data_IF_322503219146
#
_entry.id   IF_322503219146
#
_cell.length_a   1.000
_cell.length_b   1.000
_cell.length_c   1.000
_cell.angle_alpha   90.00
_cell.angle_beta   90.00
_cell.angle_gamma   90.00
#
_symmetry.space_group_name_H-M   'P 1'
#
loop_
_entity.id
_entity.type
_entity.pdbx_description
1 polymer ?
#
# COMPACT_ATOMS: atom_id res chain seq x y z
N UNK A 1 -7.52 7.81 4.79
CA UNK A 1 -6.32 8.31 3.97
C UNK A 1 -6.48 8.83 3.02
N UNK A 2 -7.47 9.22 2.38
CA UNK A 2 -7.59 9.15 0.96
C UNK A 2 -6.59 10.76 0.75
N UNK A 3 -5.26 10.39 -0.82
CA UNK A 3 -4.55 11.57 -1.24
C UNK A 3 -3.30 11.68 -0.11
N UNK A 4 -3.10 11.22 0.69
CA UNK A 4 -1.63 10.62 1.71
C UNK A 4 -0.65 10.63 0.57
N UNK A 5 0.81 10.60 1.35
CA UNK A 5 2.04 10.90 0.79
C UNK A 5 2.34 9.30 0.28
N UNK A 6 2.82 8.63 -0.41
CA UNK A 6 3.55 7.15 -0.28
C UNK A 6 4.22 7.28 0.68
N UNK A 7 5.00 7.62 1.66
CA UNK A 7 6.08 7.46 3.03
C UNK A 7 4.82 7.56 3.98
N UNK A 8 3.78 8.34 3.81
CA UNK A 8 2.60 7.89 5.00
C UNK A 8 2.06 6.67 5.22
N UNK A 9 2.15 6.10 3.68
CA UNK A 9 1.33 4.55 3.67
C UNK A 9 2.43 3.41 4.09
N UNK A 10 3.82 3.99 3.43
CA UNK A 10 4.75 3.06 3.85
C UNK A 10 5.23 2.96 5.24
N UNK A 11 5.99 4.38 6.82
CA UNK A 11 5.38 3.75 7.69
C UNK A 11 4.01 2.90 8.19
N UNK A 12 3.31 3.17 7.91
CA UNK A 12 1.94 2.28 8.33
C UNK A 12 1.82 1.32 8.11
N UNK A 13 2.79 0.44 6.80
CA UNK A 13 2.62 -0.79 6.71
C UNK A 13 4.10 -1.58 7.22
N UNK A 14 5.15 -0.12 7.58
CA UNK A 14 6.64 -0.85 8.58
C UNK A 14 5.77 -1.12 9.66
N UNK A 15 5.50 -0.37 10.40
CA UNK A 15 4.84 -0.44 12.00
C UNK A 15 3.55 -1.27 11.85
N UNK A 16 3.05 -2.14 10.70
CA UNK A 16 2.47 -3.34 11.29
C UNK A 16 3.04 -4.52 10.36
N UNK A 17 4.53 -4.81 10.05
CA UNK A 17 5.23 -5.37 9.36
C UNK A 17 5.08 -6.88 10.13
N UNK A 18 4.33 -7.29 10.25
CA UNK A 18 4.33 -8.90 11.10
C UNK A 18 3.00 -9.92 10.29
N UNK A 19 3.43 -11.18 10.30
CA UNK A 19 2.69 -11.84 9.64
C UNK A 19 0.80 -10.91 10.32
N UNK A 20 0.71 -11.56 11.75
CA UNK A 20 -0.47 -11.41 12.50
C UNK A 20 -0.96 -9.52 12.18
N UNK A 21 -0.29 -8.62 11.99
CA UNK A 21 -0.72 -7.72 12.34
C UNK A 21 -1.25 -7.20 11.12
N UNK A 22 0.08 -7.27 9.70
CA UNK A 22 -0.74 -6.88 8.20
C UNK A 22 -1.81 -7.45 8.08
N UNK A 23 -2.10 -8.35 8.20
CA UNK A 23 -3.34 -9.18 7.64
C UNK A 23 -5.06 -8.51 8.96
N UNK A 24 -5.01 -7.55 9.98
CA UNK A 24 -5.75 -6.71 10.52
C UNK A 24 -5.89 -5.44 10.12
N UNK A 25 -5.06 -5.30 9.13
CA UNK A 25 -5.00 -4.12 8.66
C UNK A 25 -6.18 -3.39 7.49
N UNK A 26 -6.88 -2.59 7.73
CA UNK A 26 -7.83 -2.29 6.40
C UNK A 26 -7.58 -0.56 6.50
N UNK A 27 -7.50 -0.69 5.15
CA UNK A 27 -7.20 1.20 4.58
C UNK A 27 -8.29 1.47 3.52
N UNK A 28 -8.83 2.25 4.25
CA UNK A 28 -9.71 3.46 3.52
C UNK A 28 -9.04 4.75 2.90
N UNK A 29 -8.60 4.24 1.40
CA UNK A 29 -7.05 4.73 0.65
C UNK A 29 -7.26 5.22 -0.68
N UNK A 30 -6.85 5.74 -1.55
CA UNK A 30 -6.53 5.99 -2.51
C UNK A 30 -6.09 4.33 -2.92
N UNK A 31 -6.20 3.51 -4.07
CA UNK A 31 -5.96 2.52 -4.86
C UNK A 31 -4.40 2.53 -4.91
N UNK A 32 -3.80 1.68 -4.14
CA UNK A 32 -2.36 1.47 -3.42
C UNK A 32 -1.61 1.30 -4.48
N UNK A 33 -2.22 0.38 -5.62
CA UNK A 33 -1.40 -0.45 -6.88
C UNK A 33 -1.29 0.67 -8.00
N UNK A 34 -2.09 1.88 -8.17
CA UNK A 34 -2.19 2.79 -8.91
C UNK A 34 -0.56 3.38 -8.33
N UNK A 35 -0.09 3.10 -7.52
CA UNK A 35 1.04 4.28 -7.55
C UNK A 35 2.17 3.01 -8.15
N UNK A 36 2.08 1.83 -8.16
CA UNK A 36 3.26 0.75 -8.83
C UNK A 36 2.91 1.14 -10.37
N UNK A 37 2.03 1.62 -10.67
CA UNK A 37 1.37 2.00 -12.07
C UNK A 37 2.33 3.40 -12.77
N UNK A 38 2.23 4.12 -11.86
CA UNK A 38 2.46 5.42 -12.33
C UNK A 38 3.90 5.99 -11.79
N UNK A 39 4.46 5.19 -11.17
CA UNK A 39 5.60 5.26 -10.52
C UNK A 39 7.50 4.03 -10.90
N UNK A 40 8.13 4.24 -11.42
CA UNK A 40 9.19 3.74 -12.18
C UNK A 40 9.54 2.58 -10.64
N UNK A 41 9.40 1.55 -10.77
CA UNK A 41 9.76 0.30 -9.75
C UNK A 41 10.94 0.44 -8.66
N UNK A 42 12.09 1.13 -9.34
CA UNK A 42 13.13 0.61 -8.96
C UNK A 42 13.26 2.06 -7.78
N UNK A 43 12.50 3.52 -7.87
CA UNK A 43 12.50 4.29 -6.98
C UNK A 43 11.52 4.07 -5.73
N UNK A 44 10.45 3.13 -6.05
CA UNK A 44 9.30 2.56 -5.15
C UNK A 44 10.34 1.81 -3.74
N UNK A 45 10.78 0.84 -5.05
CA UNK A 45 11.64 -0.24 -4.13
C UNK A 45 12.57 0.24 -3.29
N UNK A 46 12.84 1.57 -3.58
CA UNK A 46 14.13 2.31 -2.58
C UNK A 46 13.39 3.11 -1.77
N UNK A 47 12.17 3.75 -2.27
CA UNK A 47 11.89 5.18 -1.03
C UNK A 47 10.93 4.53 -0.34
N UNK A 48 9.67 3.52 -1.23
CA UNK A 48 9.02 2.84 0.05
C UNK A 48 8.59 1.37 -0.08
N UNK A 49 9.95 0.87 0.27
CA UNK A 49 9.61 -0.52 0.17
C UNK A 49 8.89 -1.54 0.41
N UNK A 50 7.92 -1.23 1.72
CA UNK A 50 7.01 -1.47 2.23
C UNK A 50 5.04 -1.33 1.46
N UNK A 51 5.30 0.02 1.16
CA UNK A 51 4.29 -0.32 0.09
C UNK A 51 4.41 -1.20 -1.20
N UNK A 52 5.55 -0.77 -1.95
CA UNK A 52 6.17 -1.89 -3.16
C UNK A 52 5.62 -3.32 -2.45
N UNK A 53 6.14 -3.66 -1.84
CA UNK A 53 5.70 -5.22 -1.41
C UNK A 53 4.14 -5.52 -0.90
N UNK A 54 3.66 -4.70 -0.63
CA UNK A 54 2.20 -5.04 -0.23
C UNK A 54 1.60 -4.77 -0.88
N UNK A 55 1.55 -3.36 -2.24
CA UNK A 55 0.62 -3.17 -3.62
C UNK A 55 -0.09 -4.27 -4.19
N UNK A 56 1.09 -5.01 -4.40
CA UNK A 56 0.60 -6.31 -4.87
C UNK A 56 -0.57 -7.43 -4.39
N UNK A 57 -0.48 -7.61 -3.34
CA UNK A 57 -0.89 -8.67 -2.33
C UNK A 57 -2.85 -8.04 -2.14
N UNK A 58 -2.46 -6.72 -2.11
CA UNK A 58 -3.65 -5.96 -1.49
C UNK A 58 -4.87 -6.37 -2.41
N UNK A 59 -6.24 -6.71 -1.27
CA UNK A 59 -7.02 -6.71 -2.17
C UNK A 59 -7.81 -5.27 -2.54
N UNK A 60 -8.59 -4.74 -3.26
CA UNK A 60 -9.16 -3.61 -3.50
C UNK A 60 -10.90 -3.62 -3.79
N UNK A 61 -11.37 -3.02 -2.89
CA UNK A 61 -13.03 -2.88 -3.39
C UNK A 61 -12.73 -1.62 -3.70
N UNK A 62 -12.75 -0.94 -4.97
CA UNK A 62 -13.40 0.40 -4.86
C UNK A 62 -14.56 1.30 -4.69
N UNK A 63 -14.95 2.21 -4.27
CA UNK A 63 -16.41 3.07 -4.15
C UNK A 63 -16.68 3.26 -5.55
N UNK A 64 -18.23 3.21 -5.59
CA UNK A 64 -18.85 3.65 -6.42
C UNK A 64 -18.71 5.09 -7.18
N UNK A 65 -18.53 5.36 -7.93
CA UNK A 65 -18.87 6.91 -8.62
C UNK A 65 -19.77 7.50 -7.84
N UNK A 66 -19.84 8.44 -7.60
CA UNK A 66 -20.69 10.11 -7.19
C UNK A 66 -21.46 9.75 -8.43
N UNK A 67 -22.72 9.96 -8.38
CA UNK A 67 -23.93 10.34 -9.27
C UNK A 67 -23.99 11.63 -9.14
N UNK A 68 -24.12 12.21 -8.51
CA UNK A 68 -24.14 14.13 -8.57
C UNK A 68 -22.49 14.74 -9.00
N UNK A 69 -21.74 13.67 -9.04
CA UNK A 69 -20.16 14.41 -9.30
C UNK A 69 -19.58 13.44 -10.48
N UNK A 70 -19.96 12.96 -11.65
CA UNK A 70 -19.34 12.36 -12.41
C UNK A 70 -17.93 12.15 -12.89
N UNK A 71 -17.60 13.61 -13.07
CA UNK A 71 -16.10 13.96 -13.62
C UNK A 71 -15.51 14.09 -12.07
N UNK A 72 -16.33 13.63 -10.77
CA UNK A 72 -14.88 13.67 -9.17
C UNK A 72 -14.20 12.34 -9.09
N UNK A 73 -13.33 12.84 -9.39
CA UNK A 73 -11.44 11.81 -9.07
C UNK A 73 -11.72 10.92 -8.06
N UNK A 74 -12.63 9.53 -8.21
CA UNK A 74 -12.97 8.88 -7.19
C UNK A 74 -11.98 7.61 -7.59
N UNK A 75 -10.50 7.74 -7.08
CA UNK A 75 -9.96 6.67 -6.77
C UNK A 75 -9.87 5.72 -5.08
N UNK A 76 -10.92 6.38 -4.38
CA UNK A 76 -11.23 6.07 -3.27
C UNK A 76 -11.51 3.96 -3.44
N UNK A 77 -11.30 3.57 -2.27
CA UNK A 77 -11.23 2.27 -2.30
C UNK A 77 -11.01 1.23 -0.81
N UNK A 78 -11.96 0.59 -0.33
CA UNK A 78 -11.49 -0.51 0.63
C UNK A 78 -10.62 -1.27 0.80
N UNK A 79 -9.58 -1.41 1.17
CA UNK A 79 -8.24 -1.99 0.91
C UNK A 79 -7.25 -3.02 2.26
N UNK A 80 -7.42 -4.48 1.38
CA UNK A 80 -6.83 -5.03 2.70
C UNK A 80 -5.84 -5.89 2.30
N UNK A 81 -4.99 -6.58 3.28
CA UNK A 81 -3.82 -7.41 2.88
C UNK A 81 -4.50 -9.40 2.87
N UNK A 82 -4.27 -9.78 1.63
CA UNK A 82 -4.33 -11.22 1.52
C UNK A 82 -3.04 -11.68 1.45
N UNK A 83 -2.61 -12.60 1.59
CA UNK A 83 -1.18 -12.87 1.96
C UNK A 83 -1.73 -14.41 0.71
N UNK A 84 -0.84 -14.73 -0.15
CA UNK A 84 -0.60 -16.24 -0.31
C UNK A 84 -0.31 -16.82 -0.14
N UNK A 85 -0.51 -17.88 -0.19
CA UNK A 85 -0.35 -19.62 0.46
C UNK A 85 1.37 -19.55 0.67
N UNK A 86 1.64 -19.64 -0.40
CA UNK A 86 3.40 -19.36 -0.69
C UNK A 86 4.32 -18.02 -0.74
N UNK A 87 3.99 -17.81 0.60
CA UNK A 87 4.77 -16.64 1.10
C UNK A 87 6.40 -16.88 0.83
N UNK A 88 7.25 -16.16 0.59
CA UNK A 88 8.76 -16.38 0.50
C UNK A 88 9.10 -16.28 2.49
N UNK A 89 9.60 -16.98 2.80
CA UNK A 89 10.03 -16.98 4.25
C UNK A 89 10.79 -15.77 4.66
N UNK A 90 11.18 -15.03 3.96
CA UNK A 90 11.80 -13.53 3.81
C UNK A 90 11.39 -12.35 4.31
N UNK A 91 9.78 -13.02 3.37
CA UNK A 91 8.72 -11.00 3.29
C UNK A 91 8.88 -10.45 4.44
N UNK A 92 8.58 -10.64 5.59
CA UNK A 92 8.26 -10.45 7.22
C UNK A 92 10.00 -9.47 7.52
N UNK A 93 11.14 -9.69 6.70
CA UNK A 93 12.39 -9.39 6.97
C UNK A 93 12.38 -7.76 6.63
N UNK A 94 12.94 -7.14 7.29
CA UNK A 94 12.71 -5.79 7.42
C UNK A 94 13.62 -5.19 5.45
N UNK A 95 12.77 -4.07 4.77
CA UNK A 95 13.58 -3.97 4.20
C UNK A 95 15.12 -2.94 5.12
N UNK A 96 16.03 -3.06 4.62
CA UNK A 96 17.38 -2.27 4.52
C UNK A 96 16.96 -0.67 5.06
N UNK A 97 17.21 -0.23 6.26
CA UNK A 97 16.83 0.81 6.89
C UNK A 97 17.38 2.00 5.96
N UNK A 98 16.54 2.82 5.59
CA UNK A 98 16.47 4.04 5.25
C UNK A 98 16.86 4.90 6.37
N UNK A 99 18.06 4.87 6.41
CA UNK A 99 18.28 5.99 7.44
C UNK A 99 17.84 7.57 7.20
N UNK A 100 17.31 8.09 7.67
CA UNK A 100 16.73 9.13 7.59
C UNK A 100 17.80 10.38 7.22
N UNK A 101 17.69 10.60 6.14
CA UNK A 101 18.65 11.96 4.96
C UNK A 101 17.35 12.82 5.91
N UNK A 102 17.64 13.87 7.37
CA UNK A 102 18.16 14.96 7.90
C UNK A 102 17.98 15.91 7.18
#
# INVERSE_FOLDING_TARGET
MPHCDMGLYDNLLRANWSQDRIQTLVLLANRLEEYLENHPHHKLREHVPYLFKTAPVLNCHPFPTSEAWPTAFNNTSVQWVRLPNNLPNDWFLEAPNQTQRS
#
